data_IF_138549771128
#
_entry.id   IF_138549771128
#
_cell.length_a   1.000
_cell.length_b   1.000
_cell.length_c   1.000
_cell.angle_alpha   90.00
_cell.angle_beta   90.00
_cell.angle_gamma   90.00
#
_symmetry.space_group_name_H-M   'P 1'
#
loop_
_entity.id
_entity.type
_entity.pdbx_description
1 polymer ?
#
# COMPACT_ATOMS: atom_id res chain seq x y z
N UNK A 1 17.59 46.69 24.77
CA UNK A 1 17.22 46.37 26.27
C UNK A 1 16.18 45.07 26.22
N UNK A 2 16.86 43.95 26.50
CA UNK A 2 16.60 43.68 27.68
C UNK A 2 14.46 42.91 27.62
N UNK A 3 14.34 42.32 27.48
CA UNK A 3 14.41 40.93 28.94
C UNK A 3 14.63 38.94 28.62
N UNK A 4 15.04 38.42 28.71
CA UNK A 4 14.55 36.90 28.82
C UNK A 4 13.62 36.76 29.37
N UNK A 5 13.05 35.38 29.62
CA UNK A 5 13.42 33.90 29.71
C UNK A 5 12.27 33.10 29.47
N UNK A 6 12.64 32.04 28.88
CA UNK A 6 12.26 30.66 30.26
C UNK A 6 11.96 29.51 29.13
N UNK A 7 13.47 28.79 29.49
CA UNK A 7 13.81 27.44 29.47
C UNK A 7 12.71 26.53 30.40
N UNK A 8 11.61 25.98 30.19
CA UNK A 8 10.76 25.53 31.38
C UNK A 8 11.01 23.32 31.13
N UNK A 9 12.25 23.59 31.02
CA UNK A 9 12.30 21.25 31.38
C UNK A 9 11.47 21.24 32.64
N UNK A 10 10.24 20.65 32.00
CA UNK A 10 9.77 20.11 33.54
C UNK A 10 9.58 18.38 32.91
N UNK A 11 10.21 17.83 32.88
CA UNK A 11 10.64 16.54 33.69
C UNK A 11 9.35 16.14 33.94
N UNK A 12 9.36 14.48 32.95
CA UNK A 12 8.69 13.68 33.54
C UNK A 12 8.05 13.52 34.96
N UNK A 13 7.03 13.29 35.15
CA UNK A 13 6.62 12.48 35.95
C UNK A 13 5.32 11.32 35.95
N UNK A 14 6.16 10.09 35.96
CA UNK A 14 4.39 8.87 35.60
C UNK A 14 3.95 8.83 36.17
N UNK A 15 2.60 8.67 35.95
CA UNK A 15 1.54 7.63 36.74
C UNK A 15 0.79 6.72 35.67
N UNK A 16 1.08 5.67 35.79
CA UNK A 16 0.45 4.38 35.45
C UNK A 16 -0.98 4.66 36.37
N UNK A 17 -2.15 4.14 35.22
CA UNK A 17 -3.35 3.61 36.01
C UNK A 17 -4.62 4.35 34.77
N UNK A 18 -4.95 3.21 33.84
CA UNK A 18 -6.77 3.39 33.62
C UNK A 18 -7.24 3.98 33.40
N UNK A 19 -8.18 4.26 31.95
CA UNK A 19 -9.56 3.51 31.90
C UNK A 19 -9.66 4.02 30.40
N UNK A 20 -10.32 3.12 29.74
CA UNK A 20 -11.24 3.07 28.94
C UNK A 20 -12.67 4.08 28.58
N UNK A 21 -12.36 4.42 27.13
CA UNK A 21 -13.64 5.15 26.67
C UNK A 21 -13.61 6.17 26.41
N UNK A 22 -14.04 6.81 24.81
CA UNK A 22 -14.59 7.27 24.14
C UNK A 22 -14.18 8.92 23.73
N UNK A 23 -13.53 9.19 22.99
CA UNK A 23 -13.74 10.68 22.46
C UNK A 23 -12.70 11.01 21.65
N UNK A 24 -12.52 11.20 20.21
CA UNK A 24 -11.31 11.46 19.56
C UNK A 24 -12.11 13.66 18.89
N UNK A 25 -11.35 14.25 19.56
CA UNK A 25 -11.59 15.78 18.91
C UNK A 25 -10.88 15.68 17.59
N UNK A 26 -11.24 16.72 16.90
CA UNK A 26 -10.34 17.14 15.64
C UNK A 26 -9.19 17.86 16.08
N UNK A 27 -8.50 17.06 15.39
CA UNK A 27 -6.50 17.79 15.78
C UNK A 27 -6.13 17.35 14.22
N UNK A 28 -6.38 18.02 13.52
CA UNK A 28 -4.89 17.91 12.27
C UNK A 28 -3.42 18.72 12.70
N UNK A 29 -2.90 17.32 12.87
CA UNK A 29 -1.25 17.41 12.39
C UNK A 29 -0.77 16.39 12.30
N UNK A 30 0.18 16.19 11.43
CA UNK A 30 1.41 15.46 10.74
C UNK A 30 2.06 14.54 11.29
N UNK A 31 1.93 13.68 11.38
CA UNK A 31 2.31 12.54 11.67
C UNK A 31 2.66 11.38 10.94
N UNK A 32 3.12 10.52 10.61
CA UNK A 32 3.24 9.33 9.87
C UNK A 32 2.43 8.88 10.42
N UNK A 33 1.44 8.13 9.72
CA UNK A 33 0.06 7.30 9.34
C UNK A 33 0.29 6.65 10.86
N UNK A 34 -0.11 7.16 12.11
CA UNK A 34 -0.12 5.72 13.16
C UNK A 34 -0.92 4.65 12.56
N UNK A 35 0.14 3.70 12.61
CA UNK A 35 -0.49 2.42 12.37
C UNK A 35 -1.40 1.94 13.04
N UNK A 36 -2.78 2.15 12.80
CA UNK A 36 -3.60 1.58 13.31
C UNK A 36 -3.59 0.47 13.10
N UNK A 37 -3.63 -0.98 13.77
CA UNK A 37 -3.52 -2.39 13.49
C UNK A 37 -4.12 -2.52 12.25
N UNK A 38 -3.61 -3.62 11.54
CA UNK A 38 -4.03 -3.57 9.91
C UNK A 38 -5.72 -3.59 10.37
N UNK A 39 -6.21 -3.42 9.38
CA UNK A 39 -8.05 -3.33 9.79
C UNK A 39 -7.88 -5.22 8.83
N UNK A 40 -8.04 -6.22 9.51
CA UNK A 40 -8.20 -7.28 8.81
C UNK A 40 -9.96 -7.46 9.00
N UNK A 41 -10.66 -6.84 8.95
CA UNK A 41 -11.57 -6.87 8.38
C UNK A 41 -12.28 -6.89 7.47
N UNK A 42 -12.88 -7.54 6.44
CA UNK A 42 -13.13 -7.89 5.20
C UNK A 42 -13.16 -6.61 4.51
N UNK A 43 -13.55 -5.78 5.29
CA UNK A 43 -13.94 -4.49 4.71
C UNK A 43 -12.65 -3.77 4.35
N UNK A 44 -11.89 -3.55 5.53
CA UNK A 44 -10.41 -3.12 5.56
C UNK A 44 -9.50 -3.89 4.21
N UNK A 45 -9.85 -4.98 4.53
CA UNK A 45 -8.70 -5.37 3.53
C UNK A 45 -9.27 -5.36 1.87
N UNK A 46 -10.49 -5.58 1.22
CA UNK A 46 -11.22 -5.32 0.18
C UNK A 46 -10.83 -3.54 0.27
N UNK A 47 -10.99 -2.42 0.90
CA UNK A 47 -10.49 -1.30 1.00
C UNK A 47 -8.92 -0.91 0.65
N UNK A 48 -7.72 -1.32 1.42
CA UNK A 48 -6.77 -1.80 0.54
C UNK A 48 -6.23 -2.35 -0.97
N UNK A 49 -7.14 -3.40 -1.11
CA UNK A 49 -7.15 -3.99 -2.77
C UNK A 49 -7.82 -3.35 -3.29
N UNK A 50 -9.20 -2.39 -3.11
CA UNK A 50 -9.54 -1.19 -4.15
C UNK A 50 -8.85 -0.10 -4.18
N UNK A 51 -7.89 0.44 -2.87
CA UNK A 51 -7.45 1.73 -3.33
C UNK A 51 -6.36 1.51 -3.95
N UNK A 52 -5.48 -0.01 -3.79
CA UNK A 52 -3.93 -0.30 -4.86
C UNK A 52 -4.41 -0.51 -6.08
N UNK A 53 -5.85 -0.86 -6.56
CA UNK A 53 -6.08 -1.40 -7.57
C UNK A 53 -6.59 0.16 -8.34
N UNK A 54 -7.02 0.79 -7.83
CA UNK A 54 -7.39 2.38 -8.49
C UNK A 54 -6.21 3.20 -8.48
N UNK A 55 -5.39 3.03 -7.94
CA UNK A 55 -3.59 4.15 -7.83
C UNK A 55 -3.62 2.84 -9.08
N UNK A 56 -3.02 1.22 -9.25
CA UNK A 56 -2.95 1.05 -10.93
C UNK A 56 -3.61 1.30 -11.74
N UNK A 57 -4.78 1.54 -11.88
CA UNK A 57 -4.93 2.19 -12.98
C UNK A 57 -5.10 3.52 -13.32
N UNK A 58 -4.74 4.37 -12.47
CA UNK A 58 -4.15 5.62 -12.54
C UNK A 58 -3.06 6.02 -12.83
N UNK A 59 -2.33 4.89 -12.89
CA UNK A 59 -0.99 5.23 -13.04
C UNK A 59 -0.85 4.67 -14.43
N UNK A 60 -1.59 3.42 -14.61
CA UNK A 60 -1.58 2.69 -15.78
C UNK A 60 -2.02 3.80 -17.29
N UNK A 61 -3.06 4.55 -16.65
CA UNK A 61 -3.51 6.24 -17.57
C UNK A 61 -2.50 6.78 -17.78
N UNK A 62 -1.80 7.17 -17.20
CA UNK A 62 -0.22 7.73 -17.38
C UNK A 62 0.65 7.20 -18.27
N UNK A 63 0.64 5.61 -18.31
CA UNK A 63 1.57 4.78 -18.80
C UNK A 63 1.17 3.95 -19.88
N UNK A 64 0.76 5.11 -21.52
CA UNK A 64 0.01 4.09 -22.21
C UNK A 64 0.89 3.05 -22.72
N UNK A 65 2.31 2.70 -22.66
CA UNK A 65 3.03 1.56 -22.98
C UNK A 65 2.92 0.48 -21.86
N UNK A 66 2.88 0.77 -20.79
CA UNK A 66 2.35 -0.03 -19.42
C UNK A 66 0.75 -0.96 -19.79
N UNK A 67 0.11 0.36 -20.05
CA UNK A 67 -1.53 -0.28 -19.94
C UNK A 67 -1.62 -1.28 -21.45
N UNK A 68 -0.85 -0.94 -22.48
CA UNK A 68 -1.15 -1.35 -23.48
C UNK A 68 -0.52 -3.23 -23.34
N UNK A 69 0.55 -3.38 -22.83
CA UNK A 69 1.52 -4.82 -22.03
C UNK A 69 -0.10 -5.29 -21.16
N UNK A 70 -0.23 -4.37 -20.16
CA UNK A 70 -1.38 -5.18 -19.37
C UNK A 70 -2.77 -5.61 -19.80
N UNK A 71 -2.85 -4.55 -20.75
CA UNK A 71 -4.65 -4.48 -21.55
C UNK A 71 -4.13 -5.93 -22.47
N UNK A 72 -2.83 -6.15 -23.00
CA UNK A 72 -2.64 -7.80 -24.31
C UNK A 72 -2.86 -8.81 -23.09
N UNK A 73 -2.30 -9.14 -21.98
CA UNK A 73 -2.09 -9.85 -21.25
C UNK A 73 -2.83 -10.02 -21.07
N UNK A 74 -4.30 -9.50 -20.89
CA UNK A 74 -5.79 -10.49 -20.30
C UNK A 74 -6.39 -10.90 -21.25
N UNK A 75 -6.21 -11.03 -22.63
CA UNK A 75 -6.73 -11.77 -23.59
C UNK A 75 -5.16 -13.22 -24.06
N UNK A 76 -4.24 -13.05 -22.84
CA UNK A 76 -3.14 -14.06 -23.90
C UNK A 76 -3.49 -15.34 -22.51
N UNK A 77 -3.31 -16.62 -22.76
CA UNK A 77 -2.66 -17.85 -21.93
C UNK A 77 -1.58 -17.22 -20.67
N UNK A 78 -1.68 -17.83 -19.65
CA UNK A 78 -1.47 -17.25 -18.36
C UNK A 78 0.68 -17.09 -18.48
N UNK A 79 0.87 -18.43 -19.22
CA UNK A 79 2.45 -18.30 -19.40
C UNK A 79 2.97 -17.43 -20.53
N UNK A 80 2.54 -17.03 -21.38
CA UNK A 80 2.38 -15.88 -22.54
C UNK A 80 2.32 -14.65 -21.87
N UNK A 81 1.15 -14.09 -21.35
CA UNK A 81 0.89 -13.52 -20.12
C UNK A 81 1.96 -12.72 -19.44
N UNK A 82 2.30 -13.78 -18.66
CA UNK A 82 3.60 -13.65 -17.81
C UNK A 82 4.91 -13.10 -18.68
N UNK A 83 5.23 -14.05 -19.45
CA UNK A 83 6.47 -13.50 -20.50
C UNK A 83 6.36 -12.56 -20.64
N UNK A 84 5.32 -12.05 -21.44
CA UNK A 84 5.01 -10.60 -22.83
C UNK A 84 5.22 -9.44 -21.34
N UNK A 85 4.65 -9.49 -19.81
CA UNK A 85 4.65 -8.68 -19.07
C UNK A 85 6.18 -8.34 -18.46
N UNK A 86 6.56 -9.61 -18.07
CA UNK A 86 8.58 -9.91 -17.48
C UNK A 86 9.18 -8.72 -19.01
N UNK A 87 9.01 -9.26 -20.12
CA UNK A 87 9.48 -8.91 -21.52
C UNK A 87 9.42 -6.94 -21.12
N UNK A 88 8.26 -6.59 -21.12
CA UNK A 88 7.94 -5.30 -20.85
C UNK A 88 8.72 -4.24 -19.78
N UNK A 89 8.49 -5.17 -18.57
CA UNK A 89 8.95 -4.91 -17.58
C UNK A 89 10.39 -4.49 -17.11
N UNK A 90 11.45 -5.53 -17.81
CA UNK A 90 12.62 -5.96 -17.60
C UNK A 90 13.02 -4.39 -18.88
N UNK A 91 12.57 -4.58 -20.02
CA UNK A 91 12.70 -3.16 -20.55
C UNK A 91 12.35 -1.80 -19.58
N UNK A 92 11.74 -1.86 -18.86
CA UNK A 92 10.77 -0.26 -18.37
C UNK A 92 11.19 -0.28 -16.79
N UNK A 93 12.34 -0.80 -16.34
CA UNK A 93 12.37 -0.82 -14.59
C UNK A 93 11.84 0.23 -14.03
N UNK A 94 12.23 1.41 -14.60
CA UNK A 94 11.36 1.99 -13.47
C UNK A 94 10.06 2.02 -13.24
N UNK A 95 8.99 1.87 -14.65
CA UNK A 95 7.85 1.21 -14.36
C UNK A 95 7.30 0.13 -13.87
N UNK A 96 8.27 -0.72 -13.61
CA UNK A 96 8.24 -1.98 -12.94
C UNK A 96 8.22 -1.56 -11.12
N UNK A 97 9.25 -0.95 -11.01
CA UNK A 97 9.40 -0.36 -9.53
C UNK A 97 8.05 0.59 -8.98
N UNK A 98 7.96 1.36 -9.44
CA UNK A 98 6.41 2.31 -9.62
C UNK A 98 4.84 1.25 -9.34
N UNK A 99 4.67 0.31 -10.10
CA UNK A 99 3.74 -0.40 -10.71
C UNK A 99 3.82 -1.67 -8.95
N UNK A 100 5.27 -1.88 -8.82
CA UNK A 100 5.10 -2.98 -7.39
C UNK A 100 4.89 -2.36 -6.61
N UNK A 101 5.32 -0.84 -6.16
CA UNK A 101 5.44 0.23 -5.00
C UNK A 101 3.58 0.25 -5.06
N UNK A 102 3.18 0.58 -6.20
CA UNK A 102 1.49 0.61 -6.03
C UNK A 102 0.82 -0.75 -5.63
N UNK A 103 1.13 -1.63 -5.97
CA UNK A 103 0.83 -3.10 -5.38
C UNK A 103 1.21 -3.98 -4.21
N UNK A 104 2.33 -3.09 -3.68
CA UNK A 104 3.03 -3.59 -2.94
C UNK A 104 2.17 -3.77 -1.29
N UNK A 105 0.96 -2.95 -0.77
CA UNK A 105 0.55 -2.83 0.17
C UNK A 105 -1.22 -4.17 0.07
N UNK A 106 -1.08 -4.68 -1.15
CA UNK A 106 -2.08 -6.01 -0.78
C UNK A 106 -1.17 -7.08 -0.60
N UNK A 107 -0.20 -7.59 -0.84
CA UNK A 107 0.85 -8.76 -0.59
C UNK A 107 0.76 -8.42 1.19
N UNK A 108 1.22 -6.78 1.42
CA UNK A 108 1.63 -6.53 2.95
C UNK A 108 0.40 -7.06 3.59
N UNK A 109 -0.89 -6.81 3.04
CA UNK A 109 -2.77 -7.05 3.76
C UNK A 109 -2.74 -8.74 3.81
N UNK A 110 -2.11 -9.17 2.75
CA UNK A 110 -2.30 -10.69 2.91
C UNK A 110 -1.60 -11.05 3.85
N UNK A 111 -0.41 -10.82 4.14
CA UNK A 111 0.38 -11.18 4.94
C UNK A 111 0.10 -10.86 6.61
N UNK A 112 -0.40 -9.70 6.84
CA UNK A 112 -0.60 -9.47 8.11
C UNK A 112 -1.90 -9.74 8.43
N UNK A 113 -2.72 -9.67 7.37
CA UNK A 113 -3.96 -10.36 8.04
C UNK A 113 -4.25 -12.06 7.98
N UNK A 114 -2.87 -13.01 7.21
CA UNK A 114 -3.44 -13.90 7.08
C UNK A 114 -4.47 -14.32 6.38
N UNK A 115 -4.31 -13.31 5.13
CA UNK A 115 -5.82 -14.11 4.25
C UNK A 115 -5.32 -14.14 2.92
N UNK A 116 -5.99 -14.71 2.12
CA UNK A 116 -6.15 -14.72 0.62
C UNK A 116 -7.19 -13.79 0.16
N UNK A 117 -6.35 -12.30 -0.79
CA UNK A 117 -7.30 -11.26 -1.23
C UNK A 117 -7.76 -11.15 -2.15
N UNK A 118 -6.62 -11.98 -3.63
CA UNK A 118 -6.85 -12.32 -4.40
C UNK A 118 -7.34 -13.46 -4.97
N UNK A 119 -8.30 -13.87 -6.28
CA UNK A 119 -8.32 -14.81 -6.55
C UNK A 119 -7.06 -16.05 -6.93
N UNK A 120 -7.65 -17.11 -6.94
CA UNK A 120 -6.09 -17.91 -7.00
C UNK A 120 -5.36 -17.64 -8.32
N UNK A 121 -6.26 -17.51 -9.73
CA UNK A 121 -5.41 -16.69 -10.70
C UNK A 121 -4.79 -15.64 -11.05
N UNK A 122 -5.11 -14.67 -9.99
CA UNK A 122 -4.96 -13.67 -9.59
C UNK A 122 -3.40 -13.31 -8.76
N UNK A 123 -3.76 -14.36 -7.51
CA UNK A 123 -2.87 -14.55 -6.68
C UNK A 123 -1.21 -15.07 -7.28
N UNK A 124 -1.58 -15.76 -8.09
CA UNK A 124 -0.24 -16.53 -8.18
C UNK A 124 0.60 -15.33 -9.58
N UNK A 125 -0.27 -14.52 -10.29
CA UNK A 125 -0.06 -13.24 -10.79
C UNK A 125 1.29 -12.51 -10.23
N UNK A 126 0.29 -12.41 -9.25
CA UNK A 126 0.86 -10.72 -8.26
C UNK A 126 2.30 -11.33 -7.99
N UNK A 127 1.88 -12.77 -7.27
CA UNK A 127 3.38 -12.74 -6.68
C UNK A 127 4.46 -13.13 -7.97
N UNK A 128 4.24 -13.44 -8.98
CA UNK A 128 5.17 -13.79 -9.79
C UNK A 128 5.21 -12.53 -10.42
N UNK A 129 4.69 -11.37 -10.30
CA UNK A 129 5.19 -10.23 -10.56
C UNK A 129 6.04 -9.36 -9.66
N UNK A 130 5.25 -9.68 -8.29
CA UNK A 130 6.55 -8.92 -7.19
C UNK A 130 7.83 -9.77 -6.86
N UNK A 131 7.54 -10.99 -7.28
CA UNK A 131 9.09 -11.69 -7.64
C UNK A 131 9.89 -11.57 -8.43
N UNK A 132 10.07 -10.60 -9.52
CA UNK A 132 10.68 -10.24 -10.66
C UNK A 132 10.62 -11.37 -11.63
#
# INVERSE_FOLDING_TARGET
MKFSSIVARRRVAGISAGCLLGGIAMGIVGAPSAAAAPDCSPEGVNSTVMSARGAAEQYLAGHPGANQAVTAAYGQPRGEAAANLRGYFTAHPNEYYDLRGILAPIGDTERQCNVSVLPPNLESAYHEFMAG
#
